data_IF_669607825064
#
_entry.id   IF_669607825064
#
_cell.length_a   1.000
_cell.length_b   1.000
_cell.length_c   1.000
_cell.angle_alpha   90.00
_cell.angle_beta   90.00
_cell.angle_gamma   90.00
#
_symmetry.space_group_name_H-M   'P 1'
#
loop_
_entity.id
_entity.type
_entity.pdbx_description
1 polymer ?
#
# COMPACT_ATOMS: atom_id res chain seq x y z
N UNK A 1 28.31 16.51 3.95
CA UNK A 1 28.16 15.56 2.68
C UNK A 1 28.45 14.23 2.95
N UNK A 2 28.83 13.91 3.89
CA UNK A 2 29.83 12.56 4.75
C UNK A 2 28.69 11.57 4.72
N UNK A 3 27.85 11.96 5.70
CA UNK A 3 26.75 11.24 6.31
C UNK A 3 25.64 10.75 4.62
N UNK A 4 25.13 11.52 4.18
CA UNK A 4 24.27 11.54 2.76
C UNK A 4 24.72 10.16 1.53
N UNK A 5 26.03 10.40 1.86
CA UNK A 5 27.38 9.71 0.79
C UNK A 5 26.92 8.15 1.54
N UNK A 6 27.41 7.99 2.72
CA UNK A 6 27.12 6.55 3.33
C UNK A 6 25.92 5.98 3.55
N UNK A 7 24.77 6.66 3.32
CA UNK A 7 23.37 6.24 3.53
C UNK A 7 22.85 5.87 2.56
N UNK A 8 23.30 6.65 1.05
CA UNK A 8 23.30 6.31 -0.52
C UNK A 8 24.15 5.02 -1.00
N UNK A 9 25.26 4.76 -0.36
CA UNK A 9 26.31 3.73 -0.69
C UNK A 9 25.70 2.43 0.36
N UNK A 10 24.87 2.33 1.47
CA UNK A 10 24.49 1.38 2.28
C UNK A 10 23.25 1.19 1.54
N UNK A 11 22.37 1.95 1.51
CA UNK A 11 21.09 1.13 0.46
C UNK A 11 20.86 1.10 -0.56
N UNK A 12 22.30 1.34 -1.57
CA UNK A 12 22.74 0.68 -2.74
C UNK A 12 23.01 -0.69 -2.58
N UNK A 13 24.03 -1.07 -1.45
CA UNK A 13 24.67 -2.51 -1.27
C UNK A 13 23.66 -3.27 -0.73
N UNK A 14 22.58 -3.05 0.17
CA UNK A 14 21.26 -4.18 0.42
C UNK A 14 20.49 -3.85 -0.77
N UNK A 15 20.17 -2.84 -1.68
CA UNK A 15 19.17 -3.35 -2.98
C UNK A 15 20.32 -4.03 -3.67
N UNK A 16 21.37 -3.92 -4.13
CA UNK A 16 22.26 -5.18 -4.70
C UNK A 16 22.29 -6.43 -4.00
N UNK A 17 22.33 -6.89 -3.52
CA UNK A 17 22.40 -8.24 -2.20
C UNK A 17 20.91 -8.19 -2.71
N UNK A 18 19.84 -8.02 -2.28
CA UNK A 18 18.63 -8.70 -2.46
C UNK A 18 18.61 -8.39 -4.12
N UNK A 19 18.75 -7.94 -5.36
CA UNK A 19 19.03 -8.04 -6.43
C UNK A 19 19.33 -9.60 -6.95
N UNK A 20 20.87 -9.83 -6.16
CA UNK A 20 21.21 -11.17 -6.68
C UNK A 20 20.62 -12.67 -6.25
N UNK A 21 19.65 -12.09 -5.15
CA UNK A 21 18.91 -12.91 -4.62
C UNK A 21 17.40 -13.31 -5.32
N UNK A 22 17.34 -12.62 -6.58
CA UNK A 22 16.17 -12.49 -7.37
C UNK A 22 16.60 -13.51 -8.37
N UNK A 23 15.13 -14.07 -8.67
CA UNK A 23 15.03 -15.15 -9.92
C UNK A 23 15.50 -14.07 -11.11
N UNK A 24 15.43 -14.60 -12.41
CA UNK A 24 15.58 -14.08 -13.46
C UNK A 24 13.97 -13.45 -13.81
N UNK A 25 13.20 -13.89 -13.26
CA UNK A 25 11.90 -13.26 -13.48
C UNK A 25 11.23 -12.58 -12.88
N UNK A 26 11.46 -12.20 -11.74
CA UNK A 26 11.96 -11.17 -10.88
C UNK A 26 12.56 -9.82 -10.86
N UNK A 27 13.95 -10.26 -11.38
CA UNK A 27 14.73 -9.09 -11.96
C UNK A 27 14.39 -8.69 -13.28
N UNK A 28 13.74 -9.37 -14.17
CA UNK A 28 12.79 -8.64 -15.54
C UNK A 28 11.99 -7.61 -15.01
N UNK A 29 10.89 -8.22 -14.29
CA UNK A 29 10.23 -6.99 -13.15
C UNK A 29 10.57 -5.63 -12.62
N UNK A 30 11.75 -5.92 -11.68
CA UNK A 30 12.37 -5.03 -11.48
C UNK A 30 12.98 -4.30 -12.79
N UNK A 31 13.71 -4.36 -13.43
CA UNK A 31 14.50 -3.79 -15.03
C UNK A 31 13.22 -3.08 -15.42
N UNK A 32 12.04 -3.58 -15.82
CA UNK A 32 10.64 -3.19 -16.34
C UNK A 32 9.95 -2.18 -16.12
N UNK A 33 10.07 -2.10 -14.41
CA UNK A 33 9.06 -1.27 -13.42
C UNK A 33 9.52 -0.94 -12.67
N UNK A 34 10.19 0.66 -13.34
CA UNK A 34 11.34 1.34 -13.09
C UNK A 34 10.81 2.49 -12.37
N UNK A 35 9.12 3.19 -12.77
CA UNK A 35 8.46 4.32 -11.82
C UNK A 35 7.05 4.12 -11.17
N UNK A 36 6.87 4.21 -10.02
CA UNK A 36 5.72 3.90 -9.70
C UNK A 36 4.71 3.86 -10.08
N UNK A 37 4.41 4.97 -11.41
CA UNK A 37 3.66 4.78 -12.07
C UNK A 37 3.59 3.04 -12.85
N UNK A 38 4.62 2.96 -13.45
CA UNK A 38 4.25 1.73 -13.70
C UNK A 38 4.43 0.24 -13.16
N UNK A 39 4.66 0.36 -11.98
CA UNK A 39 4.24 -0.49 -10.56
C UNK A 39 2.79 -0.63 -11.15
N UNK A 40 2.15 0.89 -10.64
CA UNK A 40 0.91 0.49 -10.71
C UNK A 40 -0.13 0.20 -11.92
N UNK A 41 0.83 0.66 -12.98
CA UNK A 41 -0.26 0.30 -14.00
C UNK A 41 0.03 -1.30 -14.42
N UNK A 42 1.11 -2.07 -14.15
CA UNK A 42 1.31 -3.43 -14.00
C UNK A 42 0.16 -4.67 -12.51
N UNK A 43 0.46 -3.58 -11.45
CA UNK A 43 -0.60 -4.05 -10.70
C UNK A 43 -2.06 -4.15 -11.03
N UNK A 44 -2.41 -2.92 -11.32
CA UNK A 44 -4.22 -2.72 -12.50
C UNK A 44 -4.15 -3.84 -13.32
N UNK A 45 -3.48 -4.39 -14.07
CA UNK A 45 -3.47 -5.05 -15.46
C UNK A 45 -2.96 -6.60 -15.56
N UNK A 46 -2.43 -6.72 -14.37
CA UNK A 46 -1.39 -8.12 -14.32
C UNK A 46 -1.85 -9.11 -13.07
N UNK A 47 -2.37 -8.46 -11.84
CA UNK A 47 -2.31 -9.19 -10.78
C UNK A 47 -3.55 -8.70 -10.31
N UNK A 48 -4.73 -9.61 -10.36
CA UNK A 48 -5.97 -9.28 -9.70
C UNK A 48 -6.20 -9.67 -8.56
N UNK A 49 -6.97 -8.88 -7.86
CA UNK A 49 -7.31 -8.94 -6.36
C UNK A 49 -7.50 -10.09 -5.94
N UNK A 50 -6.39 -10.55 -4.93
CA UNK A 50 -6.93 -11.81 -4.10
C UNK A 50 -7.35 -11.86 -2.72
N UNK A 51 -8.93 -12.35 -3.49
CA UNK A 51 -9.91 -12.17 -2.68
C UNK A 51 -9.88 -13.70 -1.19
N UNK A 52 -8.68 -14.14 -1.43
CA UNK A 52 -8.50 -15.50 -0.08
C UNK A 52 -9.55 -16.50 -0.59
N UNK A 53 -9.64 -16.88 -1.71
CA UNK A 53 -10.79 -17.89 -1.80
C UNK A 53 -10.12 -19.21 -0.91
N UNK A 54 -9.04 -19.44 -1.05
CA UNK A 54 -8.87 -20.84 -1.01
C UNK A 54 -8.13 -20.83 0.79
N UNK A 55 -8.24 -19.66 1.50
CA UNK A 55 -8.45 -19.37 3.10
C UNK A 55 -6.83 -17.98 3.03
N UNK A 56 -7.16 -17.77 4.08
CA UNK A 56 -6.42 -16.43 4.36
C UNK A 56 -4.64 -16.60 3.81
N UNK A 57 -3.78 -15.44 3.33
CA UNK A 57 -2.81 -15.30 3.26
C UNK A 57 -2.26 -14.09 3.39
N UNK A 58 -0.75 -14.07 3.10
CA UNK A 58 0.19 -13.12 3.25
C UNK A 58 1.29 -13.24 2.63
N UNK A 59 1.40 -13.16 1.25
CA UNK A 59 2.55 -13.48 0.44
C UNK A 59 3.44 -12.73 0.42
N UNK A 60 4.45 -12.88 0.49
CA UNK A 60 5.48 -12.51 -0.37
C UNK A 60 5.85 -11.97 -1.63
N UNK A 61 7.05 -10.39 -2.03
CA UNK A 61 6.73 -10.45 -3.15
C UNK A 61 7.11 -11.43 -3.89
N UNK A 62 7.69 -12.38 -3.88
CA UNK A 62 8.28 -13.63 -4.24
C UNK A 62 7.06 -14.50 -4.52
N UNK A 63 6.27 -14.76 -4.02
CA UNK A 63 4.95 -15.55 -3.63
C UNK A 63 3.61 -14.93 -4.83
N UNK A 64 3.55 -13.24 -4.70
CA UNK A 64 2.68 -12.72 -5.68
C UNK A 64 3.67 -12.74 -7.17
N UNK A 65 4.41 -13.06 -7.29
CA UNK A 65 5.54 -12.62 -8.80
C UNK A 65 5.18 -14.34 -9.23
N UNK A 66 4.70 -15.26 -8.73
CA UNK A 66 4.23 -16.78 -8.59
C UNK A 66 3.06 -16.87 -8.88
N UNK A 67 2.15 -16.72 -7.51
CA UNK A 67 0.60 -16.67 -7.39
C UNK A 67 0.16 -15.56 -8.98
N UNK A 68 0.54 -14.65 -9.42
CA UNK A 68 -0.30 -13.09 -9.32
C UNK A 68 -1.23 -13.25 -9.04
N UNK A 69 -1.47 -13.13 -7.89
CA UNK A 69 -2.79 -12.21 -7.11
C UNK A 69 -2.34 -11.95 -5.83
N UNK A 70 -2.67 -10.40 -5.49
CA UNK A 70 -2.17 -10.00 -4.10
C UNK A 70 -3.55 -9.21 -3.97
N UNK A 71 -3.45 -9.26 -2.16
CA UNK A 71 -4.66 -8.37 -1.63
C UNK A 71 -3.55 -6.99 -1.34
N UNK A 72 -3.96 -5.50 -0.20
CA UNK A 72 -3.54 -4.64 -0.58
C UNK A 72 -1.89 -5.14 0.13
N UNK A 73 -1.61 -5.61 1.41
CA UNK A 73 -0.39 -5.53 1.95
C UNK A 73 0.52 -6.24 1.15
N UNK A 74 -0.26 -7.07 0.67
CA UNK A 74 0.63 -8.53 -0.77
C UNK A 74 1.32 -7.52 -1.85
N UNK A 75 0.36 -6.65 -2.48
CA UNK A 75 0.55 -5.55 -3.45
C UNK A 75 1.78 -4.70 -2.64
N UNK A 76 1.72 -4.27 -1.92
CA UNK A 76 2.35 -3.14 -0.56
C UNK A 76 3.71 -3.70 -1.12
N UNK A 77 4.36 -5.05 -0.75
CA UNK A 77 5.32 -5.68 -0.60
C UNK A 77 6.27 -6.27 -2.04
N UNK A 78 5.21 -6.06 -2.91
CA UNK A 78 5.80 -6.48 -4.18
C UNK A 78 5.82 -5.28 -5.26
N UNK A 79 5.06 -3.85 -5.27
CA UNK A 79 6.07 -2.51 -5.33
C UNK A 79 7.25 -2.32 -4.33
N UNK A 80 7.47 -2.21 -3.15
CA UNK A 80 8.32 -1.74 -2.04
C UNK A 80 9.44 -2.84 -2.63
N UNK A 81 9.75 -4.21 -3.16
CA UNK A 81 10.70 -4.61 -3.06
C UNK A 81 11.08 -4.58 -5.20
N UNK A 82 10.33 -3.76 -5.67
CA UNK A 82 10.80 -3.47 -6.92
C UNK A 82 11.45 -2.22 -6.89
N UNK A 83 10.76 -1.07 -6.10
CA UNK A 83 10.91 0.16 -6.03
C UNK A 83 12.11 0.60 -5.17
N UNK A 84 12.58 -0.27 -4.61
CA UNK A 84 13.60 -0.09 -3.36
C UNK A 84 14.95 -0.15 -4.79
N UNK A 85 14.90 -1.26 -5.63
CA UNK A 85 15.92 -0.50 -6.53
C UNK A 85 16.03 0.27 -7.66
N UNK A 86 15.14 1.07 -7.63
CA UNK A 86 15.10 2.21 -8.52
C UNK A 86 15.07 3.28 -7.06
N UNK A 87 15.79 3.16 -6.41
CA UNK A 87 16.33 4.05 -5.06
C UNK A 87 14.83 4.52 -4.10
N UNK A 88 13.72 3.76 -4.04
CA UNK A 88 12.54 4.55 -3.01
C UNK A 88 12.85 3.45 -1.90
N UNK A 89 12.69 4.40 -0.66
CA UNK A 89 12.33 3.45 0.49
C UNK A 89 11.41 2.68 0.41
N UNK A 90 11.75 1.27 1.04
CA UNK A 90 10.28 0.47 1.43
C UNK A 90 9.44 0.96 2.07
N UNK A 91 8.71 2.11 1.83
CA UNK A 91 7.70 2.27 2.89
C UNK A 91 6.04 1.87 3.19
N UNK A 92 5.69 1.99 3.92
CA UNK A 92 4.08 1.45 4.43
C UNK A 92 3.52 2.48 4.81
N UNK A 93 2.51 2.81 4.01
CA UNK A 93 1.27 3.26 5.01
C UNK A 93 0.55 2.68 5.41
N UNK A 94 0.15 1.99 6.23
CA UNK A 94 -0.74 1.75 6.80
C UNK A 94 -1.58 2.14 7.55
N UNK A 95 -3.13 2.03 7.04
CA UNK A 95 -4.60 2.71 7.31
C UNK A 95 -5.37 2.20 8.02
N UNK A 96 -5.96 2.56 9.39
CA UNK A 96 -6.38 1.82 10.13
C UNK A 96 -8.61 2.37 9.87
N UNK A 97 -9.24 1.60 10.24
CA UNK A 97 -10.74 2.09 9.56
C UNK A 97 -11.05 1.53 11.08
N UNK A 98 -12.37 2.15 11.90
CA UNK A 98 -13.28 1.73 13.17
C UNK A 98 -13.81 0.33 12.96
N UNK A 99 -13.69 -0.05 11.84
CA UNK A 99 -14.40 -1.32 11.42
C UNK A 99 -13.64 -2.64 11.60
N UNK A 100 -12.17 -2.31 11.86
CA UNK A 100 -11.11 -3.43 12.02
C UNK A 100 -10.75 -4.03 10.78
N UNK A 101 -10.77 -2.88 9.56
CA UNK A 101 -10.56 -2.97 8.12
C UNK A 101 -9.09 -2.47 7.67
N UNK A 102 -7.89 -2.76 7.57
CA UNK A 102 -6.62 -2.30 7.24
C UNK A 102 -6.82 -1.79 5.69
N UNK A 103 -6.01 -1.13 5.15
CA UNK A 103 -5.49 -0.81 4.15
C UNK A 103 -3.98 -0.20 3.73
N UNK A 104 -2.85 -1.17 3.22
CA UNK A 104 -1.95 -1.12 3.22
C UNK A 104 -1.61 -0.28 1.22
N UNK A 105 -0.61 0.84 1.72
CA UNK A 105 -0.08 1.23 0.28
C UNK A 105 1.46 1.28 0.69
N UNK A 106 2.00 1.13 -0.62
CA UNK A 106 3.39 1.77 -0.60
C UNK A 106 3.50 2.99 -0.75
N UNK A 107 3.69 3.69 0.03
CA UNK A 107 4.72 5.49 0.28
C UNK A 107 5.69 5.64 -0.80
N UNK A 108 5.37 6.50 -1.37
CA UNK A 108 6.50 7.22 -2.03
C UNK A 108 6.53 8.71 -2.45
N UNK A 109 7.85 9.24 -2.02
CA UNK A 109 8.16 10.41 -2.33
C UNK A 109 8.81 10.82 -3.35
N UNK A 110 7.97 11.76 -4.91
CA UNK A 110 8.47 11.52 -6.27
C UNK A 110 10.07 12.39 -6.11
N UNK A 111 10.76 12.06 -7.06
CA UNK A 111 12.03 12.72 -6.69
C UNK A 111 12.29 14.00 -6.70
N UNK A 112 11.83 13.91 -7.79
CA UNK A 112 11.57 15.72 -8.59
C UNK A 112 11.17 16.64 -8.14
N UNK A 113 9.98 16.49 -7.73
CA UNK A 113 8.94 17.56 -7.09
C UNK A 113 8.42 17.36 -5.34
N UNK A 114 9.05 16.22 -4.33
CA UNK A 114 9.25 16.37 -3.40
C UNK A 114 7.70 15.70 -3.26
N UNK A 115 6.70 15.45 -3.53
CA UNK A 115 5.48 15.58 -3.52
C UNK A 115 5.26 13.90 -3.19
N UNK A 116 4.54 13.24 -1.91
CA UNK A 116 3.65 12.29 -1.79
C UNK A 116 3.02 11.75 -3.02
N UNK A 117 3.12 10.41 -3.30
CA UNK A 117 2.05 9.84 -3.51
C UNK A 117 2.19 7.94 -3.10
N UNK A 118 0.94 7.14 -3.50
CA UNK A 118 1.16 5.65 -3.27
C UNK A 118 0.81 4.88 -4.41
N UNK A 119 1.12 3.43 -3.90
CA UNK A 119 1.21 2.45 -5.19
C UNK A 119 0.06 1.30 -4.54
N UNK A 120 -1.22 1.15 -5.10
CA UNK A 120 -1.31 -0.23 -4.13
C UNK A 120 -2.74 -0.83 -4.66
N UNK A 121 -3.17 -1.49 -4.29
CA UNK A 121 -4.61 -1.92 -4.64
C UNK A 121 -5.56 -2.04 -4.15
N UNK A 122 -6.76 -2.43 -4.08
CA UNK A 122 -7.74 -2.49 -3.11
C UNK A 122 -9.05 -3.55 -3.67
N UNK A 123 -9.94 -3.64 -2.76
CA UNK A 123 -11.58 -3.82 -3.24
C UNK A 123 -12.34 -3.12 -4.29
N UNK A 124 -12.38 -1.63 -4.03
CA UNK A 124 -12.58 -0.32 -4.53
C UNK A 124 -11.51 0.05 -4.49
N UNK A 125 -12.34 0.77 -6.44
CA UNK A 125 -11.15 1.41 -6.92
C UNK A 125 -10.73 2.68 -6.57
N UNK A 126 -11.16 3.38 -5.86
CA UNK A 126 -11.05 4.55 -5.32
C UNK A 126 -9.67 4.21 -4.09
N UNK A 127 -9.92 3.37 -3.92
CA UNK A 127 -8.59 3.02 -2.57
C UNK A 127 -7.42 2.44 -3.39
N UNK A 128 -7.59 2.44 -4.71
CA UNK A 128 -5.85 2.04 -5.73
C UNK A 128 -5.27 3.38 -5.41
N UNK A 129 -4.13 2.76 -5.58
CA UNK A 129 -2.57 3.90 -6.01
C UNK A 129 -2.78 5.63 -5.99
N UNK A 130 -2.34 6.08 -5.81
CA UNK A 130 -2.43 7.97 -6.00
C UNK A 130 -1.27 8.11 -6.55
N UNK A 131 -1.22 8.87 -7.60
CA UNK A 131 -0.06 9.95 -8.19
C UNK A 131 0.53 10.91 -6.95
N UNK A 132 1.66 11.03 -7.33
CA UNK A 132 2.55 12.31 -6.47
C UNK A 132 2.09 13.65 -6.43
N UNK A 133 1.00 14.09 -5.48
CA UNK A 133 0.35 15.29 -6.01
C UNK A 133 0.21 16.11 -4.76
N UNK A 134 0.70 15.25 -3.54
CA UNK A 134 0.28 15.88 -2.01
C UNK A 134 1.78 15.88 -1.17
N UNK A 135 1.32 17.42 -0.50
CA UNK A 135 2.55 17.75 0.13
C UNK A 135 3.32 16.95 1.44
N UNK A 136 2.22 16.77 2.15
CA UNK A 136 2.76 15.38 3.15
C UNK A 136 2.34 14.22 3.19
N UNK A 137 2.23 13.36 4.00
CA UNK A 137 1.35 11.50 3.83
C UNK A 137 0.18 12.41 4.57
N UNK A 138 -0.15 13.31 5.44
CA UNK A 138 -1.48 13.41 5.87
C UNK A 138 -2.28 14.43 4.72
N UNK A 139 -1.79 14.56 3.73
CA UNK A 139 -2.66 15.16 2.76
C UNK A 139 -3.00 13.86 1.86
N UNK A 140 -1.81 12.61 1.82
CA UNK A 140 -2.36 11.43 1.72
C UNK A 140 -2.91 10.67 1.75
N UNK A 141 -3.04 10.58 3.19
CA UNK A 141 -4.14 10.12 4.23
C UNK A 141 -5.63 10.85 3.74
N UNK A 142 -5.33 11.91 3.94
CA UNK A 142 -7.14 12.62 3.62
C UNK A 142 -7.59 12.49 2.64
N UNK A 143 -6.42 12.25 1.51
CA UNK A 143 -7.51 11.83 0.14
C UNK A 143 -8.03 10.67 -0.30
N UNK A 144 -7.91 9.57 0.81
CA UNK A 144 -8.58 8.23 0.67
C UNK A 144 -9.91 8.34 1.95
N UNK A 145 -9.91 9.62 2.84
CA UNK A 145 -10.34 9.72 3.94
C UNK A 145 -12.39 10.04 3.58
N UNK A 146 -12.50 10.35 2.79
CA UNK A 146 -14.21 10.36 1.98
C UNK A 146 -14.31 9.03 1.46
N UNK A 147 -13.67 8.53 0.66
CA UNK A 147 -13.74 7.08 0.29
C UNK A 147 -13.85 5.76 1.55
N UNK A 148 -13.37 6.06 2.86
CA UNK A 148 -13.46 4.99 3.78
C UNK A 148 -14.41 5.26 4.27
N UNK A 149 -15.80 6.07 4.41
CA UNK A 149 -16.66 6.60 4.96
C UNK A 149 -17.94 5.72 4.72
N UNK A 150 -18.20 4.89 4.85
CA UNK A 150 -19.69 4.04 4.95
C UNK A 150 -20.38 3.73 6.43
N UNK A 151 -21.38 3.00 6.57
CA UNK A 151 -22.08 2.94 7.54
C UNK A 151 -21.25 2.19 8.55
N UNK A 152 -20.55 1.43 8.61
CA UNK A 152 -19.53 0.52 9.49
C UNK A 152 -18.25 1.44 9.57
N UNK A 153 -17.67 2.12 8.18
CA UNK A 153 -16.58 2.13 8.04
C UNK A 153 -16.28 3.71 8.25
N UNK A 154 -14.98 3.95 9.00
CA UNK A 154 -14.59 5.51 8.49
C UNK A 154 -12.55 5.38 9.02
N UNK A 155 -12.14 5.68 8.17
CA UNK A 155 -10.85 5.88 8.65
C UNK A 155 -10.48 6.77 10.00
N UNK A 156 -9.97 6.10 11.00
CA UNK A 156 -9.55 6.52 11.53
C UNK A 156 -8.04 7.03 12.54
N UNK A 157 -7.16 6.01 11.82
CA UNK A 157 -5.54 6.23 12.24
C UNK A 157 -4.43 5.97 11.26
N UNK A 158 -3.53 5.92 11.05
CA UNK A 158 -2.56 5.59 10.16
C UNK A 158 -1.23 5.58 10.95
N UNK A 159 -0.24 4.43 10.26
CA UNK A 159 1.30 4.72 10.74
C UNK A 159 1.74 4.15 9.11
N UNK A 160 3.17 4.95 9.38
CA UNK A 160 4.18 4.83 7.93
C UNK A 160 5.13 3.94 8.65
N UNK A 161 5.92 3.22 8.13
CA UNK A 161 6.87 2.41 8.24
C UNK A 161 7.98 2.07 7.66
N UNK A 162 8.99 1.83 7.57
CA UNK A 162 10.31 0.91 6.64
C UNK A 162 9.95 -0.43 6.93
N UNK A 163 9.45 -0.94 6.05
CA UNK A 163 9.66 -2.81 5.91
C UNK A 163 10.77 -3.11 6.95
N UNK A 164 11.99 -2.61 6.39
CA UNK A 164 13.48 -3.27 6.91
C UNK A 164 14.04 -2.92 8.21
N UNK A 165 12.89 -2.42 8.71
CA UNK A 165 12.79 -2.12 10.48
C UNK A 165 11.71 -2.94 11.45
N UNK A 166 11.53 -3.99 10.38
CA UNK A 166 10.72 -5.09 10.72
C UNK A 166 11.40 -6.55 11.41
N UNK A 167 12.05 -6.61 12.33
CA UNK A 167 12.85 -7.63 12.56
C UNK A 167 12.56 -8.95 12.46
N UNK A 168 13.67 -9.73 11.69
CA UNK A 168 13.19 -11.05 10.64
C UNK A 168 12.04 -11.11 10.14
N UNK A 169 11.44 -10.38 9.20
CA UNK A 169 10.11 -10.36 8.65
C UNK A 169 10.53 -10.43 6.75
N UNK A 170 10.69 -11.58 6.55
CA UNK A 170 11.32 -11.58 5.15
C UNK A 170 9.81 -11.69 3.71
N UNK A 171 9.62 -9.99 4.09
CA UNK A 171 8.79 -9.84 2.97
C UNK A 171 8.99 -10.12 1.79
N UNK A 172 10.67 -9.52 0.92
CA UNK A 172 10.50 -10.00 0.12
C UNK A 172 10.62 -11.29 -0.65
N UNK A 173 10.97 -12.29 -0.01
CA UNK A 173 11.95 -13.65 -0.48
C UNK A 173 10.87 -14.86 0.28
N UNK A 174 10.34 -14.66 1.11
CA UNK A 174 9.66 -15.91 1.99
C UNK A 174 8.50 -16.61 0.94
N UNK A 175 9.03 -18.22 1.38
CA UNK A 175 7.94 -19.13 0.56
C UNK A 175 6.97 -19.23 1.18
N UNK A 176 6.42 -18.79 2.15
CA UNK A 176 5.86 -18.94 3.57
C UNK A 176 5.10 -17.27 3.67
N UNK A 177 4.10 -17.70 4.30
CA UNK A 177 3.14 -16.33 4.66
C UNK A 177 4.02 -15.49 5.70
N UNK A 178 4.26 -14.22 5.90
CA UNK A 178 4.90 -13.06 6.08
C UNK A 178 3.82 -12.33 7.37
N UNK A 179 2.90 -13.02 8.03
CA UNK A 179 2.10 -12.73 9.29
C UNK A 179 2.58 -11.81 10.18
N UNK A 180 3.81 -12.26 10.47
CA UNK A 180 5.03 -11.01 11.49
C UNK A 180 4.68 -9.36 11.06
N UNK A 181 4.38 -9.28 9.48
CA UNK A 181 4.81 -8.42 9.09
C UNK A 181 3.21 -7.43 9.67
N UNK A 182 2.15 -7.74 9.66
CA UNK A 182 0.83 -7.60 9.90
C UNK A 182 0.36 -7.23 11.57
N UNK A 183 1.11 -8.29 12.27
CA UNK A 183 1.27 -8.21 13.91
C UNK A 183 2.11 -7.82 14.27
N UNK A 184 3.13 -6.96 13.60
CA UNK A 184 3.87 -5.89 14.11
C UNK A 184 3.17 -4.45 13.80
N UNK A 185 2.70 -4.33 12.27
CA UNK A 185 1.62 -3.47 12.06
C UNK A 185 0.97 -2.69 13.40
N UNK A 186 0.00 -3.75 13.74
CA UNK A 186 -1.16 -3.70 14.79
C UNK A 186 -0.79 -3.43 15.74
N UNK A 187 0.47 -3.88 16.13
CA UNK A 187 1.18 -3.37 17.77
C UNK A 187 2.00 -2.00 17.36
N UNK A 188 1.89 -1.28 16.46
CA UNK A 188 2.27 0.22 16.40
C UNK A 188 1.69 1.15 16.69
N UNK A 189 2.00 2.31 17.33
CA UNK A 189 1.53 3.50 18.14
C UNK A 189 1.30 3.97 16.81
N UNK A 190 -0.01 4.01 16.11
CA UNK A 190 -0.86 4.76 14.79
C UNK A 190 -1.93 6.13 15.61
N UNK A 191 -1.43 7.01 14.41
CA UNK A 191 -1.96 8.83 14.37
C UNK A 191 -2.88 9.15 13.93
N UNK A 192 -4.28 9.37 15.17
CA UNK A 192 -4.82 9.49 14.62
C UNK A 192 -5.49 10.86 13.46
N UNK A 193 -6.70 10.42 12.79
CA UNK A 193 -7.05 11.02 11.87
C UNK A 193 -8.21 12.09 12.02
N UNK A 194 -7.39 13.44 12.61
CA UNK A 194 -8.54 14.74 13.51
C UNK A 194 -9.23 15.20 11.94
N UNK A 195 -10.30 14.87 11.81
CA UNK A 195 -11.64 15.41 10.93
C UNK A 195 -12.49 15.86 11.98
N UNK A 196 -13.03 16.89 11.51
CA UNK A 196 -14.65 18.03 12.32
C UNK A 196 -15.68 16.46 12.48
N UNK A 197 -16.53 16.25 13.38
CA UNK A 197 -17.91 15.51 13.34
C UNK A 197 -18.55 16.25 12.62
N UNK A 198 -19.19 17.54 11.85
CA UNK A 198 -19.20 18.30 10.89
C UNK A 198 -19.38 17.38 9.41
N UNK A 199 -17.95 17.60 9.63
CA UNK A 199 -17.17 17.00 8.04
C UNK A 199 -17.65 15.72 8.00
N UNK A 200 -17.42 14.82 9.06
CA UNK A 200 -18.07 13.32 8.64
C UNK A 200 -19.36 13.29 8.73
N UNK A 201 -20.29 13.54 8.81
CA UNK A 201 -21.78 13.64 9.68
C UNK A 201 -22.08 14.25 7.75
N UNK A 202 -21.47 15.51 7.17
CA UNK A 202 -21.86 15.16 5.90
C UNK A 202 -21.54 14.23 4.78
N UNK A 203 -20.41 13.61 5.11
CA UNK A 203 -19.72 12.92 4.19
C UNK A 203 -20.59 11.39 4.47
N UNK A 204 -20.97 11.14 5.28
CA UNK A 204 -21.72 9.71 5.36
C UNK A 204 -22.79 10.30 5.04
N UNK A 205 -23.90 11.91 5.44
CA UNK A 205 -24.93 11.70 4.83
C UNK A 205 -25.22 11.65 3.66
N UNK A 206 -24.00 11.89 2.34
CA UNK A 206 -23.81 11.65 1.04
C UNK A 206 -23.96 10.31 0.79
N UNK A 207 -22.81 9.47 1.24
CA UNK A 207 -22.71 8.24 1.27
C UNK A 207 -24.21 7.52 1.21
N UNK A 208 -25.49 7.81 2.30
CA UNK A 208 -26.56 6.88 2.99
C UNK A 208 -27.42 7.62 1.61
N UNK A 209 -27.24 8.80 1.07
CA UNK A 209 -28.19 9.15 -0.17
C UNK A 209 -27.96 8.17 -1.13
N UNK A 210 -26.65 7.71 -2.07
CA UNK A 210 -26.20 7.40 -2.56
C UNK A 210 -26.31 5.54 -2.75
N UNK A 211 -25.99 4.87 -1.56
CA UNK A 211 -26.74 4.13 -1.32
C UNK A 211 -28.12 3.20 -1.46
N UNK A 212 -29.44 4.24 -1.17
CA UNK A 212 -30.69 4.42 -1.18
C UNK A 212 -31.38 4.40 -3.13
N UNK A 213 -30.52 5.17 -3.61
CA UNK A 213 -30.55 5.71 -4.92
C UNK A 213 -30.17 4.40 -5.72
N UNK A 214 -29.08 3.45 -4.89
CA UNK A 214 -28.63 2.24 -5.94
C UNK A 214 -29.42 1.43 -5.83
N UNK A 215 -29.89 0.75 -4.36
CA UNK A 215 -30.47 -0.12 -3.99
C UNK A 215 -32.11 -0.01 -5.08
N UNK A 216 -32.41 1.27 -4.76
CA UNK A 216 -33.77 1.55 -5.55
C UNK A 216 -33.67 1.20 -6.67
N UNK A 217 -32.57 1.31 -7.56
CA UNK A 217 -32.43 1.05 -9.21
C UNK A 217 -32.03 -0.22 -9.73
N UNK A 218 -31.51 -1.21 -8.26
CA UNK A 218 -31.48 -2.92 -8.83
C UNK A 218 -32.66 -3.17 -7.82
N UNK A 219 -33.76 -2.54 -7.53
CA UNK A 219 -34.68 -3.16 -7.61
C UNK A 219 -35.93 -2.84 -8.30
N UNK A 220 -35.38 -2.22 -9.19
CA UNK A 220 -36.10 -1.37 -10.59
C UNK A 220 -35.80 -2.20 -11.43
N UNK A 221 -34.61 -2.79 -11.87
CA UNK A 221 -34.06 -3.77 -12.96
C UNK A 221 -34.64 -5.25 -12.48
#
# INVERSE_FOLDING_TARGET
MEIWLFFVTILNMKSQKAFSCMTIKEQNLVRTLDTPEKVQAYLNRCIPYNWEHSGESLQSFRSVVKSKTAHCLEATFFAAAILEHHGYEPLVLDMHSIDCLDHCLFLYQDKKTGLFGTVGVSREDELYGKKASFKTVRDVVMSYYDDYIDETACLESYVVINLDTIPYANWRFSHRNVWKVENYLGELPHRFVRVSKKRYKKILAQYLKRSKENTTTLEAA
#
